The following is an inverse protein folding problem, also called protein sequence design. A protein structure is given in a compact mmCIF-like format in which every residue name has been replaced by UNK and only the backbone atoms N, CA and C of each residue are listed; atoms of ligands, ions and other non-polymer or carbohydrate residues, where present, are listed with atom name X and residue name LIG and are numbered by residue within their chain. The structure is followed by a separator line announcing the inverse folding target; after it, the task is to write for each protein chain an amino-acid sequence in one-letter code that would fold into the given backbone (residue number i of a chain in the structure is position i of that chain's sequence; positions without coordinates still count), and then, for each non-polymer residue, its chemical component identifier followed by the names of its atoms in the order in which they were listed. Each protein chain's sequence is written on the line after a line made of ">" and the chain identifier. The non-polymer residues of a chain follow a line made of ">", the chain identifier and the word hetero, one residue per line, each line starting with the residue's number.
data_IF_807165051383
#
_entry.id   IF_807165051383
#
_cell.length_a   1.000
_cell.length_b   1.000
_cell.length_c   1.000
_cell.angle_alpha   90.00
_cell.angle_beta   90.00
_cell.angle_gamma   90.00
#
_symmetry.space_group_name_H-M   'P 1'
#
loop_
_entity.id
_entity.type
_entity.pdbx_description
1 polymer ?
#
# COMPACT_ATOMS: atom_id res chain seq x y z
N UNK A 1 12.66 -22.81 16.13
CA UNK A 1 13.13 -24.35 15.31
C UNK A 1 12.12 -25.18 14.39
N UNK A 2 12.68 -25.62 13.39
CA UNK A 2 11.63 -25.98 12.32
C UNK A 2 10.51 -25.53 12.17
N UNK A 3 10.48 -23.78 11.59
CA UNK A 3 9.76 -23.44 11.32
C UNK A 3 10.07 -22.55 10.24
N UNK A 4 8.81 -22.30 9.45
CA UNK A 4 8.86 -21.87 7.97
C UNK A 4 8.69 -20.26 8.23
N UNK A 5 9.58 -19.29 7.94
CA UNK A 5 8.95 -17.83 7.84
C UNK A 5 8.76 -17.35 6.37
N UNK A 6 7.34 -16.74 6.16
CA UNK A 6 6.73 -16.24 5.04
C UNK A 6 6.27 -14.90 4.98
N UNK A 7 7.72 -14.06 4.21
CA UNK A 7 7.57 -12.55 3.74
C UNK A 7 7.10 -12.44 2.97
N UNK A 8 5.73 -12.00 3.07
CA UNK A 8 5.13 -11.23 1.92
C UNK A 8 5.50 -9.54 1.33
N UNK A 9 4.98 -9.47 0.53
CA UNK A 9 5.61 -7.99 -0.31
C UNK A 9 7.07 -7.45 0.19
N UNK A 10 7.58 -8.67 -0.09
CA UNK A 10 9.55 -8.32 0.12
C UNK A 10 10.10 -7.97 -1.09
N UNK A 11 9.10 -7.30 -2.35
CA UNK A 11 9.80 -6.21 -2.89
C UNK A 11 10.09 -5.17 -2.57
N UNK A 12 9.70 -4.75 -1.19
CA UNK A 12 10.18 -3.35 -0.98
C UNK A 12 10.80 -3.68 0.57
N UNK A 13 11.46 -4.89 0.70
CA UNK A 13 13.01 -5.10 2.12
C UNK A 13 13.78 -3.94 1.26
N UNK A 14 14.37 -3.37 1.80
CA UNK A 14 15.52 -2.41 1.93
C UNK A 14 16.57 -3.24 2.49
N UNK A 15 17.90 -2.85 1.92
CA UNK A 15 19.25 -3.33 2.89
C UNK A 15 20.28 -2.32 2.61
N UNK A 16 20.03 -1.60 3.85
CA UNK A 16 20.68 -0.35 4.17
C UNK A 16 21.82 -0.32 3.95
N UNK A 17 22.44 -1.26 4.29
CA UNK A 17 23.84 -1.33 4.50
C UNK A 17 24.77 -1.31 5.87
N UNK A 18 24.13 -1.22 6.76
CA UNK A 18 24.14 -1.35 8.30
C UNK A 18 24.30 -0.52 8.74
N UNK A 19 23.37 0.64 9.13
CA UNK A 19 23.34 2.16 9.39
C UNK A 19 21.95 2.16 10.06
N UNK A 20 21.53 1.40 11.52
CA UNK A 20 20.74 1.47 12.13
C UNK A 20 19.15 0.55 11.56
N UNK A 21 19.06 -0.26 11.24
CA UNK A 21 17.93 -1.04 10.72
C UNK A 21 17.93 -1.66 9.84
N UNK A 22 18.55 -2.55 9.41
CA UNK A 22 18.83 -3.34 7.97
C UNK A 22 17.64 -4.51 8.14
N UNK A 23 16.23 -3.75 7.76
CA UNK A 23 15.33 -5.13 8.26
C UNK A 23 15.49 -6.73 7.74
N UNK A 24 16.28 -6.40 6.21
CA UNK A 24 16.20 -7.70 5.66
C UNK A 24 17.21 -8.12 6.58
N UNK A 25 18.54 -7.88 6.56
CA UNK A 25 19.59 -8.22 7.61
C UNK A 25 19.26 -9.11 9.23
N UNK A 26 18.27 -8.04 9.44
CA UNK A 26 17.58 -8.74 11.08
C UNK A 26 16.87 -9.75 10.77
N UNK A 27 16.35 -10.30 9.75
CA UNK A 27 14.99 -11.05 9.09
C UNK A 27 15.85 -12.10 9.05
N UNK A 28 16.98 -12.24 7.94
CA UNK A 28 17.65 -13.35 7.52
C UNK A 28 18.51 -13.76 8.97
N UNK A 29 19.20 -13.01 9.76
CA UNK A 29 19.63 -13.62 10.62
C UNK A 29 18.79 -13.79 11.97
N UNK A 30 17.56 -13.35 12.17
CA UNK A 30 16.54 -14.12 13.22
C UNK A 30 16.75 -15.11 12.72
N UNK A 31 15.79 -15.47 11.93
CA UNK A 31 15.22 -16.99 10.72
C UNK A 31 16.80 -18.03 10.78
N UNK A 32 17.46 -17.36 10.64
CA UNK A 32 18.66 -18.65 10.71
C UNK A 32 19.58 -18.92 11.69
N UNK A 33 19.15 -17.92 13.19
CA UNK A 33 19.51 -18.26 14.24
C UNK A 33 18.94 -19.26 15.11
N UNK A 34 17.59 -19.94 14.42
CA UNK A 34 17.28 -21.30 15.20
C UNK A 34 17.24 -22.44 14.39
N UNK A 35 17.56 -23.68 14.57
CA UNK A 35 17.52 -24.63 13.89
C UNK A 35 16.51 -25.21 12.69
N UNK A 36 16.50 -25.86 11.88
CA UNK A 36 16.12 -26.28 10.85
C UNK A 36 14.86 -25.19 10.13
N UNK A 37 15.07 -24.15 10.57
CA UNK A 37 14.12 -22.29 10.18
C UNK A 37 14.97 -22.54 8.33
N UNK A 38 13.45 -22.09 7.63
CA UNK A 38 13.53 -21.82 6.11
C UNK A 38 12.81 -20.07 6.44
N UNK A 39 12.92 -19.42 5.24
CA UNK A 39 12.89 -18.36 4.80
C UNK A 39 12.07 -18.51 3.52
N UNK A 40 10.78 -17.77 3.10
CA UNK A 40 10.15 -18.04 1.86
C UNK A 40 9.64 -16.25 1.43
N UNK A 41 10.32 -15.71 0.18
CA UNK A 41 10.79 -14.53 -0.36
C UNK A 41 9.21 -14.31 -0.86
N UNK A 42 7.96 -13.44 -0.80
CA UNK A 42 6.77 -13.14 -1.63
C UNK A 42 7.09 -12.06 -2.72
N UNK A 43 7.23 -11.79 -3.34
CA UNK A 43 6.99 -10.69 -4.04
C UNK A 43 6.69 -10.41 -5.29
N UNK A 44 6.88 -8.73 -5.93
CA UNK A 44 6.64 -8.78 -7.60
C UNK A 44 7.66 -8.12 -7.91
N UNK A 45 9.07 -8.61 -8.75
CA UNK A 45 10.10 -7.39 -9.13
C UNK A 45 9.26 -6.25 -10.02
N UNK A 46 7.94 -6.11 -10.65
CA UNK A 46 7.49 -5.10 -11.12
C UNK A 46 6.74 -4.10 -10.19
N UNK A 47 6.55 -4.25 -9.03
CA UNK A 47 6.11 -3.52 -7.89
C UNK A 47 7.41 -2.38 -7.55
N UNK A 48 7.27 -1.18 -6.72
CA UNK A 48 7.90 -0.62 -6.46
C UNK A 48 8.98 -1.40 -5.51
N UNK A 49 10.37 -1.25 -5.81
CA UNK A 49 11.40 -1.20 -4.80
C UNK A 49 11.55 -0.35 -3.66
N UNK A 50 12.32 -0.95 -3.00
CA UNK A 50 12.54 -0.40 -1.61
C UNK A 50 12.81 1.59 -1.91
N UNK A 51 12.40 2.29 -1.17
CA UNK A 51 12.80 3.77 -1.63
C UNK A 51 14.11 4.04 -1.75
N UNK A 52 14.37 4.35 -2.42
CA UNK A 52 16.19 4.83 -2.94
C UNK A 52 16.73 3.61 -3.54
N UNK A 53 16.43 2.31 -4.29
CA UNK A 53 16.68 1.38 -4.64
C UNK A 53 16.06 1.29 -5.90
N UNK A 54 17.01 0.77 -7.06
CA UNK A 54 16.13 0.69 -8.15
C UNK A 54 16.14 -1.21 -8.45
N UNK A 55 15.89 -1.71 -7.33
CA UNK A 55 15.70 -3.10 -7.41
C UNK A 55 15.28 -3.58 -5.65
N UNK A 56 15.05 -5.01 -6.15
CA UNK A 56 13.97 -5.33 -4.65
C UNK A 56 15.25 -7.00 -4.16
N UNK A 57 16.20 -6.50 -3.36
CA UNK A 57 17.53 -7.36 -3.03
C UNK A 57 16.56 -8.56 -2.20
N UNK A 58 15.63 -8.36 -1.73
CA UNK A 58 15.40 -10.17 -1.04
C UNK A 58 14.55 -10.75 -2.03
N UNK A 59 14.94 -10.02 -3.45
CA UNK A 59 13.91 -11.00 -4.24
C UNK A 59 15.33 -11.41 -5.29
N UNK A 60 16.29 -11.07 -5.40
CA UNK A 60 17.38 -11.01 -6.13
C UNK A 60 18.32 -12.45 -5.66
N UNK A 61 18.10 -13.57 -6.24
CA UNK A 61 18.96 -14.72 -5.52
C UNK A 61 20.68 -14.58 -5.42
N UNK A 62 20.95 -13.92 -6.81
CA UNK A 62 22.31 -13.42 -6.98
C UNK A 62 23.34 -12.35 -5.88
N UNK A 63 21.94 -11.51 -5.17
CA UNK A 63 22.30 -10.85 -4.47
C UNK A 63 22.03 -11.37 -2.66
N UNK A 64 21.23 -11.85 -2.59
CA UNK A 64 21.63 -12.96 -1.40
C UNK A 64 22.43 -13.95 -1.48
N UNK A 65 23.05 -14.53 -2.14
CA UNK A 65 23.90 -15.46 -2.43
C UNK A 65 25.14 -14.67 -1.96
N UNK A 66 25.75 -13.68 -2.80
CA UNK A 66 26.56 -12.28 -2.67
C UNK A 66 26.70 -11.95 -1.15
N UNK A 67 26.05 -11.38 -0.95
CA UNK A 67 26.19 -10.54 0.48
C UNK A 67 25.82 -11.35 1.82
N UNK A 68 24.75 -12.40 1.63
CA UNK A 68 24.34 -13.45 3.09
C UNK A 68 24.69 -14.45 2.83
N UNK A 69 25.62 -14.94 1.68
CA UNK A 69 25.83 -16.59 1.38
C UNK A 69 24.81 -17.53 1.34
N UNK A 70 23.55 -17.03 1.19
CA UNK A 70 22.25 -17.46 1.04
C UNK A 70 21.96 -18.12 -0.69
N UNK A 71 21.93 -19.49 -0.37
CA UNK A 71 21.48 -20.07 -1.92
C UNK A 71 20.07 -20.18 -1.73
N UNK A 72 18.83 -19.86 -2.76
CA UNK A 72 18.07 -19.43 -2.84
C UNK A 72 17.18 -20.32 -4.13
N UNK A 73 16.45 -20.67 -4.33
CA UNK A 73 15.37 -21.80 -5.35
C UNK A 73 14.53 -20.31 -5.62
N UNK A 74 14.59 -19.98 -6.92
CA UNK A 74 13.80 -18.93 -7.24
C UNK A 74 12.47 -19.67 -8.24
N UNK A 75 11.41 -19.08 -8.37
CA UNK A 75 9.80 -19.97 -9.09
C UNK A 75 9.24 -18.60 -9.58
N UNK A 76 9.51 -18.23 -10.57
CA UNK A 76 8.24 -16.87 -10.97
C UNK A 76 7.13 -17.38 -11.04
N UNK A 77 5.84 -17.20 -10.59
CA UNK A 77 4.45 -17.45 -10.95
C UNK A 77 3.98 -16.30 -12.44
N UNK A 78 3.78 -17.08 -13.51
CA UNK A 78 2.98 -15.85 -14.91
C UNK A 78 1.95 -16.08 -14.97
N UNK A 79 1.20 -17.34 -14.13
CA UNK A 79 -0.29 -17.10 -15.04
C UNK A 79 -0.80 -15.93 -14.24
N UNK A 80 -2.26 -15.02 -14.39
CA UNK A 80 -2.69 -13.90 -13.59
C UNK A 80 -3.90 -14.69 -13.41
N UNK A 81 -4.66 -14.63 -12.19
CA UNK A 81 -5.97 -14.90 -11.50
C UNK A 81 -6.77 -14.56 -11.38
N UNK A 82 -6.43 -13.02 -10.75
CA UNK A 82 -7.23 -12.16 -10.14
C UNK A 82 -8.18 -11.18 -10.84
N UNK A 83 -7.72 -11.36 -12.56
CA UNK A 83 -8.47 -10.32 -13.53
C UNK A 83 -9.08 -11.19 -14.80
N UNK A 84 -9.96 -11.00 -15.32
CA UNK A 84 -10.71 -11.31 -16.15
C UNK A 84 -9.77 -11.39 -17.53
N UNK A 85 -9.74 -12.11 -18.75
CA UNK A 85 -9.23 -12.01 -19.55
C UNK A 85 -9.23 -10.86 -20.29
N UNK A 86 -10.68 -10.34 -20.22
CA UNK A 86 -10.97 -9.05 -21.54
C UNK A 86 -10.89 -7.69 -20.46
N UNK A 87 -10.26 -7.70 -19.15
CA UNK A 87 -9.83 -6.45 -18.43
C UNK A 87 -8.78 -5.79 -19.21
N UNK A 88 -9.66 -4.14 -19.44
CA UNK A 88 -8.41 -3.48 -19.82
C UNK A 88 -7.34 -2.95 -18.60
N UNK A 89 -7.29 -3.44 -17.73
CA UNK A 89 -6.46 -2.96 -16.51
C UNK A 89 -5.63 -3.71 -17.10
N UNK A 90 -5.97 -5.74 -16.66
CA UNK A 90 -4.74 -6.89 -16.94
C UNK A 90 -4.05 -6.35 -18.25
N UNK A 91 -4.57 -5.68 -19.37
CA UNK A 91 -4.33 -5.71 -20.78
C UNK A 91 -2.71 -4.39 -20.55
N UNK A 92 -2.99 -3.36 -19.69
CA UNK A 92 -1.94 -2.41 -19.36
C UNK A 92 -1.22 -3.20 -18.82
N UNK A 93 -1.54 -3.42 -17.68
CA UNK A 93 -0.36 -3.95 -16.52
C UNK A 93 0.02 -4.99 -17.18
N UNK A 94 0.00 -6.22 -17.67
CA UNK A 94 0.79 -6.80 -18.45
C UNK A 94 1.60 -6.41 -19.16
N UNK A 95 1.11 -5.06 -20.17
CA UNK A 95 2.28 -4.83 -21.15
C UNK A 95 3.35 -3.73 -20.56
N UNK A 96 2.68 -3.14 -19.13
CA UNK A 96 3.76 -2.16 -18.78
C UNK A 96 4.55 -3.27 -18.15
N UNK A 97 4.35 -4.29 -17.55
CA UNK A 97 5.92 -5.13 -17.18
C UNK A 97 6.33 -5.70 -18.23
N UNK A 98 5.89 -6.45 -19.15
CA UNK A 98 7.18 -6.54 -20.20
C UNK A 98 7.78 -5.25 -21.05
N UNK A 99 6.93 -4.50 -21.00
CA UNK A 99 8.40 -3.02 -21.13
C UNK A 99 8.68 -2.33 -19.81
N UNK A 100 8.93 -2.71 -18.60
CA UNK A 100 10.35 -2.59 -17.83
C UNK A 100 11.21 -3.38 -18.20
N UNK A 101 11.47 -4.44 -18.88
CA UNK A 101 12.48 -5.10 -19.36
C UNK A 101 13.16 -4.68 -20.62
N UNK A 102 12.65 -3.41 -21.03
CA UNK A 102 13.44 -3.02 -22.28
C UNK A 102 13.72 -1.51 -22.17
N UNK A 103 15.01 -1.20 -23.09
CA UNK A 103 15.84 -0.20 -22.60
C UNK A 103 15.02 1.38 -22.85
N UNK A 104 14.47 1.38 -23.56
CA UNK A 104 13.12 2.92 -23.42
C UNK A 104 11.62 2.35 -23.33
N UNK A 105 11.15 2.76 -22.19
CA UNK A 105 9.95 2.31 -21.75
C UNK A 105 8.76 3.63 -22.73
N UNK A 106 7.98 3.05 -23.73
CA UNK A 106 7.31 3.92 -24.09
C UNK A 106 5.65 3.82 -23.47
N UNK A 107 5.36 4.38 -22.30
CA UNK A 107 4.06 3.76 -21.88
C UNK A 107 2.77 4.74 -22.26
N UNK A 108 2.04 3.71 -22.86
CA UNK A 108 0.56 4.03 -23.74
C UNK A 108 -0.45 3.01 -23.00
N UNK A 109 -0.87 3.71 -22.03
CA UNK A 109 -2.44 3.55 -21.65
C UNK A 109 -3.68 3.30 -23.09
N UNK A 110 -3.86 1.46 -22.96
CA UNK A 110 -4.99 1.96 -24.09
C UNK A 110 -6.05 1.16 -23.18
N UNK A 111 -7.28 2.72 -23.75
CA UNK A 111 -8.50 2.69 -23.26
C UNK A 111 -9.63 2.37 -23.71
N UNK A 112 -9.57 3.12 -25.55
CA UNK A 112 -10.50 3.02 -26.44
C UNK A 112 -11.16 1.03 -25.87
N UNK A 113 -10.48 0.00 -25.85
CA UNK A 113 -11.31 -1.12 -26.52
C UNK A 113 -11.49 -1.96 -25.05
N UNK A 114 -11.56 -1.31 -24.33
CA UNK A 114 -11.93 -1.94 -22.75
C UNK A 114 -13.28 -1.28 -22.20
N UNK A 115 -14.00 -1.81 -21.76
CA UNK A 115 -15.61 -1.29 -20.60
C UNK A 115 -15.36 -0.54 -19.46
N UNK A 116 -13.60 -1.34 -18.66
CA UNK A 116 -13.33 -1.50 -17.39
C UNK A 116 -12.15 -0.30 -17.21
N UNK A 117 -12.06 0.21 -17.91
CA UNK A 117 -10.74 1.56 -18.30
C UNK A 117 -11.35 2.90 -18.97
N UNK A 118 -11.20 3.73 -18.66
CA UNK A 118 -11.75 5.19 -19.41
C UNK A 118 -10.48 6.37 -19.12
N UNK A 119 -10.73 7.36 -20.07
CA UNK A 119 -9.42 8.38 -20.13
C UNK A 119 -10.39 9.60 -19.72
N UNK A 120 -10.16 10.35 -18.77
CA UNK A 120 -10.67 11.49 -17.95
C UNK A 120 -10.26 12.65 -18.64
N UNK A 121 -10.81 13.63 -18.63
CA UNK A 121 -9.91 14.94 -18.83
C UNK A 121 -10.12 15.92 -17.45
N UNK A 122 -9.50 16.61 -17.55
CA UNK A 122 -9.45 17.16 -16.21
C UNK A 122 -10.80 18.19 -16.04
N UNK A 123 -11.66 18.57 -17.36
CA UNK A 123 -12.80 19.35 -17.22
C UNK A 123 -13.87 18.56 -16.46
N UNK A 124 -13.95 16.88 -16.65
CA UNK A 124 -14.76 15.84 -16.45
C UNK A 124 -14.54 15.39 -15.29
N UNK A 125 -13.29 15.90 -14.72
CA UNK A 125 -12.91 15.16 -13.65
C UNK A 125 -13.58 15.07 -12.22
N UNK A 126 -14.39 16.27 -12.00
CA UNK A 126 -15.09 16.29 -10.95
C UNK A 126 -16.72 15.65 -11.54
N UNK A 127 -16.89 15.60 -12.56
CA UNK A 127 -18.62 14.67 -12.74
C UNK A 127 -17.91 13.12 -12.29
N UNK A 128 -16.92 12.98 -12.77
CA UNK A 128 -16.45 11.29 -12.53
C UNK A 128 -16.59 11.11 -11.54
N UNK A 129 -14.89 11.88 -10.67
CA UNK A 129 -15.48 11.34 -9.04
C UNK A 129 -16.96 11.59 -8.40
N UNK A 130 -17.75 12.40 -8.68
CA UNK A 130 -19.21 11.94 -8.32
C UNK A 130 -19.76 11.23 -8.40
N UNK A 131 -19.65 10.65 -10.09
CA UNK A 131 -20.16 9.53 -10.44
C UNK A 131 -19.55 8.38 -9.40
N UNK A 132 -17.99 8.46 -9.34
CA UNK A 132 -17.57 6.96 -8.67
C UNK A 132 -17.98 7.11 -7.30
N UNK A 133 -18.07 8.10 -6.54
CA UNK A 133 -18.39 7.67 -5.13
C UNK A 133 -19.79 7.81 -5.04
N UNK A 134 -21.00 8.08 -5.72
CA UNK A 134 -22.17 7.86 -5.48
C UNK A 134 -22.52 6.26 -6.23
N UNK A 135 -21.54 5.91 -6.93
CA UNK A 135 -21.88 4.02 -7.44
C UNK A 135 -21.06 3.47 -6.34
N UNK A 136 -20.11 3.43 -6.19
CA UNK A 136 -19.11 2.45 -5.31
C UNK A 136 -18.93 2.83 -3.92
N UNK A 137 -19.46 4.21 -3.37
CA UNK A 137 -19.29 4.54 -2.09
C UNK A 137 -17.91 4.67 -2.03
N UNK A 138 -17.44 5.31 -0.89
CA UNK A 138 -16.08 6.12 -0.29
C UNK A 138 -15.08 5.33 -0.09
N UNK A 139 -15.39 4.11 0.30
CA UNK A 139 -14.64 2.79 0.77
C UNK A 139 -14.33 1.97 -0.39
N UNK A 140 -14.42 2.01 -1.77
CA UNK A 140 -14.81 1.40 -2.53
C UNK A 140 -14.09 2.26 -4.14
N UNK A 141 -13.47 3.66 -3.60
CA UNK A 141 -13.05 4.52 -4.42
C UNK A 141 -11.62 4.99 -3.81
N UNK A 142 -11.03 5.15 -4.79
CA UNK A 142 -9.69 6.04 -4.40
C UNK A 142 -8.68 6.50 -5.27
N UNK A 143 -8.11 7.50 -5.51
CA UNK A 143 -7.66 8.32 -6.21
C UNK A 143 -5.83 7.62 -5.86
N UNK A 144 -4.90 7.17 -6.96
CA UNK A 144 -3.71 7.09 -7.17
C UNK A 144 -3.23 8.34 -7.66
N UNK A 145 -2.24 8.62 -6.84
CA UNK A 145 -1.27 9.63 -6.92
C UNK A 145 0.13 9.59 -7.01
N UNK A 146 1.30 10.47 -7.71
CA UNK A 146 2.72 10.21 -7.79
C UNK A 146 3.18 10.60 -6.53
N UNK A 147 2.65 11.91 -5.45
CA UNK A 147 3.03 12.36 -4.27
C UNK A 147 2.18 12.36 -3.22
N UNK A 148 2.66 12.61 -2.30
CA UNK A 148 1.71 12.63 -1.00
C UNK A 148 1.59 14.27 -0.79
N UNK A 149 1.96 15.18 -1.55
CA UNK A 149 1.61 16.67 -1.82
C UNK A 149 -0.12 16.87 -2.41
N UNK A 150 0.32 15.40 -3.75
CA UNK A 150 -1.31 15.76 -4.89
C UNK A 150 -1.95 14.99 -4.20
N UNK A 151 -1.87 13.88 -3.12
CA UNK A 151 -2.30 13.23 -2.35
C UNK A 151 -3.77 14.26 -1.38
N UNK A 152 -2.91 14.96 -0.91
CA UNK A 152 -3.50 15.91 -0.03
C UNK A 152 -4.40 17.01 -0.40
N UNK A 153 -3.64 17.23 -2.05
CA UNK A 153 -4.58 18.45 -2.65
C UNK A 153 -6.18 17.50 -3.27
N UNK A 154 -5.92 16.36 -3.29
CA UNK A 154 -7.39 15.88 -3.94
C UNK A 154 -7.88 15.32 -2.27
N UNK A 155 -7.06 14.70 -1.68
CA UNK A 155 -8.08 14.54 -0.53
C UNK A 155 -9.01 16.13 -0.21
N UNK A 156 -8.16 17.23 0.43
CA UNK A 156 -8.69 18.98 0.32
C UNK A 156 -10.25 19.16 -0.89
N UNK A 157 -10.00 18.78 -1.92
CA UNK A 157 -10.76 18.76 -3.07
C UNK A 157 -12.61 18.02 -3.14
N UNK A 158 -12.09 16.66 -2.91
CA UNK A 158 -12.44 15.83 -2.62
C UNK A 158 -13.82 16.05 -1.11
N UNK A 159 -13.17 16.32 0.09
CA UNK A 159 -13.53 16.93 0.99
C UNK A 159 -14.83 18.11 0.62
N UNK A 160 -14.21 19.16 0.22
CA UNK A 160 -14.73 20.76 0.01
C UNK A 160 -15.93 20.46 -1.11
N UNK A 161 -15.42 19.78 -2.09
CA UNK A 161 -16.55 20.28 -3.73
C UNK A 161 -17.16 18.40 -3.49
N UNK A 162 -16.71 17.51 -3.00
CA UNK A 162 -17.81 16.19 -3.19
C UNK A 162 -18.99 16.07 -1.98
N UNK A 163 -18.03 16.00 -0.79
CA UNK A 163 -18.78 15.68 0.51
C UNK A 163 -19.34 17.06 1.15
N UNK A 164 -18.77 18.52 0.90
CA UNK A 164 -18.98 19.62 1.31
C UNK A 164 -18.88 19.74 2.90
N UNK A 165 -17.63 18.99 2.81
CA UNK A 165 -16.91 18.78 4.14
C UNK A 165 -16.09 20.53 4.30
N UNK A 166 -16.50 21.19 5.40
CA UNK A 166 -16.08 22.80 5.81
C UNK A 166 -14.95 22.16 7.09
N UNK A 167 -15.18 21.61 7.66
CA UNK A 167 -14.35 21.54 8.59
C UNK A 167 -12.71 20.89 8.77
N UNK A 168 -11.83 20.63 9.12
CA UNK A 168 -10.55 20.06 9.45
C UNK A 168 -11.09 18.83 9.30
N UNK A 169 -11.54 18.06 9.87
CA UNK A 169 -12.24 16.65 10.35
C UNK A 169 -13.44 16.80 10.27
N UNK A 170 -13.97 15.73 10.07
CA UNK A 170 -15.88 15.56 9.89
C UNK A 170 -16.02 14.10 10.95
N UNK A 171 -17.05 14.05 10.91
CA UNK A 171 -17.58 12.68 11.29
C UNK A 171 -18.02 11.88 9.68
N UNK A 172 -17.58 11.05 9.63
CA UNK A 172 -17.45 10.08 8.06
C UNK A 172 -16.27 10.08 7.01
N UNK A 173 -15.10 10.93 7.86
CA UNK A 173 -13.53 11.15 7.06
C UNK A 173 -13.08 9.39 7.42
N UNK A 174 -12.35 9.07 6.08
CA UNK A 174 -11.44 8.44 6.00
C UNK A 174 -10.13 8.38 6.65
N UNK A 175 -9.84 8.00 7.23
CA UNK A 175 -8.37 8.16 7.52
C UNK A 175 -7.65 7.31 7.97
N UNK A 176 -6.46 6.95 7.16
CA UNK A 176 -5.04 6.09 7.04
C UNK A 176 -4.48 6.01 8.70
N UNK A 177 -4.21 5.09 9.24
CA UNK A 177 -2.71 4.67 9.81
C UNK A 177 -1.63 4.72 9.51
N UNK A 178 -0.97 5.74 9.82
CA UNK A 178 0.90 6.39 8.79
C UNK A 178 1.43 5.42 9.95
N UNK A 179 1.10 5.14 11.14
CA UNK A 179 2.43 4.83 11.90
C UNK A 179 1.72 3.69 12.82
N UNK A 180 2.26 2.14 13.06
CA UNK A 180 2.32 1.59 14.11
C UNK A 180 1.69 2.01 15.62
N UNK A 181 0.37 1.32 16.39
CA UNK A 181 0.46 2.22 17.25
C UNK A 181 -0.14 0.82 18.19
N UNK A 182 0.83 0.60 19.31
CA UNK A 182 0.51 -0.64 20.14
C UNK A 182 0.01 -0.14 21.85
N UNK A 183 0.05 0.91 22.07
CA UNK A 183 -0.90 1.35 22.96
C UNK A 183 -1.89 1.97 23.38
N UNK A 184 -2.58 2.43 22.25
CA UNK A 184 -4.17 2.87 22.37
C UNK A 184 -5.48 1.88 22.11
N UNK A 185 -4.90 0.60 22.01
CA UNK A 185 -6.09 -0.55 21.97
C UNK A 185 -6.54 -0.82 23.21
N UNK A 186 -7.83 -1.13 23.58
CA UNK A 186 -8.44 -1.61 25.22
C UNK A 186 -7.90 -3.07 25.09
N UNK A 187 -7.68 -3.52 25.48
CA UNK A 187 -7.57 -4.94 25.45
C UNK A 187 -9.06 -5.55 24.54
N UNK A 188 -8.54 -5.91 23.48
CA UNK A 188 -9.66 -6.83 22.93
C UNK A 188 -8.92 -8.24 22.46
N UNK A 189 -9.82 -9.32 22.27
CA UNK A 189 -8.98 -9.92 22.00
C UNK A 189 -8.91 -9.88 20.19
N UNK A 190 -9.01 -9.36 19.40
CA UNK A 190 -9.05 -9.03 18.07
C UNK A 190 -8.06 -8.66 17.67
N UNK A 191 -8.06 -7.21 17.88
CA UNK A 191 -7.53 -6.46 17.33
C UNK A 191 -6.06 -6.04 18.37
N UNK A 192 -4.68 -6.66 18.81
CA UNK A 192 -3.50 -5.98 18.97
C UNK A 192 -2.39 -4.53 19.12
N UNK A 193 -3.22 -3.82 18.13
CA UNK A 193 -2.31 -2.97 17.72
C UNK A 193 -3.45 -2.11 16.56
N UNK A 194 -3.04 -1.40 16.35
CA UNK A 194 -3.32 -0.38 15.03
C UNK A 194 -2.13 -0.51 14.09
N UNK A 195 -1.90 -0.47 12.60
CA UNK A 195 -1.31 -1.16 11.84
C UNK A 195 -1.25 -0.05 11.14
N UNK A 196 0.25 0.20 10.40
CA UNK A 196 0.26 1.70 9.37
C UNK A 196 -0.59 0.69 8.19
N UNK A 197 -1.51 1.56 7.55
CA UNK A 197 -2.17 0.80 6.28
C UNK A 197 -3.41 0.73 6.73
N UNK A 198 -3.74 0.74 7.77
CA UNK A 198 -5.38 0.61 8.61
C UNK A 198 -6.12 1.57 8.24
N UNK A 199 -7.29 1.40 7.42
CA UNK A 199 -8.43 1.87 7.31
C UNK A 199 -9.29 2.61 8.62
N UNK A 200 -9.84 3.28 9.17
CA UNK A 200 -10.84 3.97 10.01
C UNK A 200 -11.69 4.91 9.62
N UNK A 201 -12.97 4.94 10.05
CA UNK A 201 -13.56 6.13 9.67
C UNK A 201 -14.21 7.27 11.10
N UNK A 202 -14.40 8.45 10.57
CA UNK A 202 -14.23 8.91 12.11
C UNK A 202 -15.94 8.56 12.48
N UNK A 203 -16.00 8.50 13.87
CA UNK A 203 -17.30 8.19 14.19
C UNK A 203 -18.24 9.34 14.64
N UNK A 204 -16.88 9.89 15.99
CA UNK A 204 -17.04 11.14 16.25
C UNK A 204 -16.01 11.69 16.56
N UNK A 205 -15.77 13.26 16.69
CA UNK A 205 -15.07 14.08 17.32
C UNK A 205 -15.37 14.16 18.76
N UNK A 206 -14.68 14.16 19.91
CA UNK A 206 -15.00 14.27 21.01
C UNK A 206 -14.07 15.98 21.66
N UNK A 207 -12.84 16.20 21.11
CA UNK A 207 -12.27 17.71 21.81
C UNK A 207 -10.83 17.19 20.32
N UNK A 208 -10.97 19.18 20.95
CA UNK A 208 -9.76 19.49 19.79
C UNK A 208 -8.95 20.59 21.04
N UNK A 209 -7.40 20.07 21.09
CA UNK A 209 -6.47 20.85 21.85
C UNK A 209 -5.41 21.18 21.12
N UNK A 210 -4.86 22.62 21.21
CA UNK A 210 -3.50 22.93 20.94
C UNK A 210 -2.49 22.56 22.00
N UNK A 211 -1.18 22.33 21.33
CA UNK A 211 -0.28 21.84 22.25
C UNK A 211 1.22 22.29 21.68
N UNK A 212 2.14 22.97 22.27
CA UNK A 212 3.45 23.09 21.52
C UNK A 212 3.22 24.08 20.43
N UNK A 213 2.06 24.44 19.87
CA UNK A 213 2.01 24.81 18.42
C UNK A 213 1.24 23.87 17.15
N UNK A 214 0.83 22.64 17.88
CA UNK A 214 0.05 21.82 16.90
C UNK A 214 -0.97 21.20 17.34
N UNK A 215 -2.14 21.22 16.79
CA UNK A 215 -3.76 20.77 16.67
C UNK A 215 -4.08 19.06 17.11
N UNK A 216 -4.51 18.77 17.61
CA UNK A 216 -4.89 17.70 18.31
C UNK A 216 -6.46 17.26 17.89
N UNK A 217 -6.44 16.18 17.75
CA UNK A 217 -8.05 16.02 18.00
C UNK A 217 -8.02 14.64 18.64
N UNK A 218 -8.89 14.39 19.47
CA UNK A 218 -9.55 12.98 19.94
C UNK A 218 -10.61 12.65 19.31
N UNK A 219 -10.72 11.82 18.81
CA UNK A 219 -11.45 10.62 18.14
C UNK A 219 -12.25 9.86 18.01
N UNK A 220 -13.53 9.26 18.25
CA UNK A 220 -14.13 7.51 18.03
C UNK A 220 -13.50 7.18 16.29
N UNK A 221 -13.01 6.06 16.48
CA UNK A 221 -13.07 5.59 15.26
C UNK A 221 -13.58 3.88 15.04
N UNK A 222 -13.64 4.32 14.31
CA UNK A 222 -14.50 2.57 13.32
C UNK A 222 -13.06 2.29 12.87
N UNK A 223 -13.02 0.76 12.99
CA UNK A 223 -11.85 -0.09 11.98
C UNK A 223 -12.64 -0.63 11.04
N UNK A 224 -12.17 -0.55 9.90
CA UNK A 224 -13.25 -0.78 8.56
C UNK A 224 -13.16 -2.38 8.31
N UNK A 225 -11.90 -2.72 8.70
CA UNK A 225 -11.02 -4.44 8.70
C UNK A 225 -11.59 -5.27 9.14
N UNK A 226 -11.99 -4.66 10.62
CA UNK A 226 -12.95 -5.61 11.93
C UNK A 226 -14.23 -5.35 12.13
N UNK A 227 -14.91 -4.67 10.95
CA UNK A 227 -16.22 -4.19 10.93
C UNK A 227 -17.23 -5.32 11.14
N UNK A 228 -16.87 -6.18 10.59
CA UNK A 228 -18.29 -7.74 10.35
C UNK A 228 -18.42 -8.94 11.47
N UNK A 229 -17.48 -8.15 12.38
CA UNK A 229 -17.74 -9.52 13.57
C UNK A 229 -18.38 -8.77 14.83
#
# INVERSE_FOLDING_TARGET
>A
KDTLFIVDESSMLADDGGMSGNLLWDLITYTFSGEGNRLLFVGDTAQLPPVGSQYSPALDGEYLLRHYRLEADQIELVEVMRQKLESGILFNATRLRYELGVEKVAVKIQTHLFKDIFKMTSEKLEDGLRYAYSKYGTENTCIITRSNKSAVQYNGYIRQTIHFYEDEICSGDLLMIVKNNYTYMAESEKVNFLANGDLVEVMKIRNFEERYGLRFATLELRLLDYAEE
#
